data_IF_284625018778
#
_entry.id   IF_284625018778
#
_cell.length_a   1.000
_cell.length_b   1.000
_cell.length_c   1.000
_cell.angle_alpha   90.00
_cell.angle_beta   90.00
_cell.angle_gamma   90.00
#
_symmetry.space_group_name_H-M   'P 1'
#
loop_
_entity.id
_entity.type
_entity.pdbx_description
1 polymer ?
#
# COMPACT_ATOMS: atom_id res chain seq x y z
N UNK A 1 -47.68 20.90 -43.21
CA UNK A 1 -48.16 19.56 -43.78
C UNK A 1 -46.66 19.15 -44.55
N UNK A 2 -46.35 17.93 -43.88
CA UNK A 2 -45.14 16.68 -44.62
C UNK A 2 -45.28 15.69 -43.89
N UNK A 3 -45.66 14.69 -43.98
CA UNK A 3 -45.87 13.33 -42.63
C UNK A 3 -44.52 12.71 -42.95
N UNK A 4 -44.00 12.68 -41.77
CA UNK A 4 -42.92 11.48 -42.12
C UNK A 4 -42.84 10.53 -42.00
N UNK A 5 -42.49 9.31 -42.45
CA UNK A 5 -42.78 7.87 -42.68
C UNK A 5 -41.88 7.23 -41.95
N UNK A 6 -42.68 6.54 -41.10
CA UNK A 6 -41.92 5.11 -40.22
C UNK A 6 -41.61 4.27 -41.45
N UNK A 7 -40.67 3.52 -41.47
CA UNK A 7 -39.90 2.42 -42.33
C UNK A 7 -39.24 1.47 -40.84
N UNK A 8 -39.89 0.53 -41.15
CA UNK A 8 -39.11 -0.34 -39.88
C UNK A 8 -38.51 -1.55 -41.12
N UNK A 9 -37.44 -2.06 -40.50
CA UNK A 9 -36.66 -2.64 -41.08
C UNK A 9 -35.71 -4.10 -40.41
N UNK A 10 -36.51 -5.22 -40.65
CA UNK A 10 -36.28 -6.58 -39.86
C UNK A 10 -34.75 -7.85 -39.50
N UNK A 11 -34.67 -8.09 -38.89
CA UNK A 11 -33.08 -8.81 -38.53
C UNK A 11 -32.69 -9.34 -39.71
N UNK A 12 -31.44 -9.39 -39.20
CA UNK A 12 -30.32 -10.53 -39.35
C UNK A 12 -29.64 -11.19 -38.27
N UNK A 13 -30.05 -12.68 -37.79
CA UNK A 13 -29.55 -13.29 -36.69
C UNK A 13 -28.39 -14.11 -38.03
N UNK A 14 -27.34 -13.61 -37.19
CA UNK A 14 -25.68 -14.07 -37.61
C UNK A 14 -25.63 -15.20 -36.76
N UNK A 15 -25.81 -16.43 -37.41
CA UNK A 15 -25.16 -17.76 -36.58
C UNK A 15 -23.47 -18.20 -36.43
N UNK A 16 -23.20 -18.08 -35.56
CA UNK A 16 -21.61 -18.33 -35.74
C UNK A 16 -21.60 -19.78 -34.90
N UNK A 17 -21.11 -20.50 -36.56
CA UNK A 17 -21.07 -22.12 -36.28
C UNK A 17 -19.51 -22.00 -35.93
N UNK A 18 -20.11 -22.50 -34.85
CA UNK A 18 -18.80 -23.08 -33.33
C UNK A 18 -18.12 -24.25 -34.41
N UNK A 19 -16.79 -24.19 -35.27
CA UNK A 19 -16.03 -25.94 -35.43
C UNK A 19 -15.82 -26.19 -34.02
N UNK A 20 -16.00 -27.79 -34.54
CA UNK A 20 -15.82 -28.49 -33.15
C UNK A 20 -14.05 -28.77 -33.32
N UNK A 21 -13.06 -28.48 -32.29
CA UNK A 21 -12.13 -29.10 -32.23
C UNK A 21 -12.06 -30.76 -31.44
N UNK A 22 -11.43 -31.62 -32.06
CA UNK A 22 -11.84 -32.85 -31.25
C UNK A 22 -10.24 -32.83 -30.22
N UNK A 23 -10.23 -32.37 -29.23
CA UNK A 23 -9.01 -32.56 -28.66
C UNK A 23 -9.31 -33.50 -27.47
N UNK A 24 -8.91 -34.45 -27.67
CA UNK A 24 -8.50 -36.05 -26.78
C UNK A 24 -7.81 -35.61 -26.06
N UNK A 25 -8.43 -34.63 -24.57
CA UNK A 25 -7.75 -34.45 -23.45
C UNK A 25 -8.82 -34.93 -22.12
N UNK A 26 -7.72 -36.40 -22.04
CA UNK A 26 -7.94 -36.89 -20.81
C UNK A 26 -9.52 -36.57 -19.88
N UNK A 27 -10.42 -37.28 -19.61
CA UNK A 27 -11.23 -37.62 -18.85
C UNK A 27 -10.60 -37.45 -17.58
N UNK A 28 -11.14 -35.91 -16.69
CA UNK A 28 -11.20 -35.85 -14.91
C UNK A 28 -12.04 -37.01 -14.46
N UNK A 29 -11.65 -38.39 -14.30
CA UNK A 29 -12.67 -38.68 -13.16
C UNK A 29 -13.02 -37.95 -12.34
N UNK A 30 -14.44 -37.78 -12.32
CA UNK A 30 -14.83 -36.77 -11.22
C UNK A 30 -15.03 -37.77 -9.65
N UNK A 31 -13.74 -37.98 -9.07
CA UNK A 31 -13.83 -38.63 -7.76
C UNK A 31 -14.20 -37.56 -7.30
N UNK A 32 -15.87 -37.27 -6.40
CA UNK A 32 -16.35 -36.22 -6.20
C UNK A 32 -16.01 -37.01 -4.37
N UNK A 33 -14.36 -36.40 -3.90
CA UNK A 33 -14.35 -36.25 -2.82
C UNK A 33 -15.26 -36.25 -1.60
N UNK A 34 -16.74 -36.61 -1.37
CA UNK A 34 -17.07 -36.44 -0.40
C UNK A 34 -16.35 -35.77 1.18
N UNK A 35 -16.01 -34.33 0.74
CA UNK A 35 -15.40 -34.11 2.22
C UNK A 35 -16.43 -33.86 2.92
N UNK A 36 -16.61 -35.01 4.07
CA UNK A 36 -17.53 -34.67 5.35
C UNK A 36 -17.75 -33.57 5.52
N UNK A 37 -18.39 -32.79 5.27
CA UNK A 37 -19.36 -32.05 6.46
C UNK A 37 -19.51 -32.25 7.52
N UNK A 38 -17.88 -32.64 8.54
CA UNK A 38 -18.51 -32.50 9.60
C UNK A 38 -18.23 -30.87 9.69
N UNK A 39 -19.51 -30.10 10.35
CA UNK A 39 -20.14 -29.45 11.33
C UNK A 39 -18.43 -28.86 11.52
N UNK A 40 -17.74 -27.82 11.88
CA UNK A 40 -16.49 -27.48 12.39
C UNK A 40 -17.54 -26.68 13.28
N UNK A 41 -17.59 -27.51 14.40
CA UNK A 41 -18.37 -26.79 15.70
C UNK A 41 -17.46 -25.30 15.85
N UNK A 42 -18.51 -24.01 16.13
CA UNK A 42 -17.52 -22.94 16.61
C UNK A 42 -16.42 -23.75 18.00
N UNK A 43 -15.32 -23.65 17.70
CA UNK A 43 -14.61 -23.76 18.61
C UNK A 43 -14.70 -22.49 19.48
N UNK A 44 -15.15 -22.58 20.41
CA UNK A 44 -15.04 -21.40 21.59
C UNK A 44 -14.30 -20.89 21.74
N UNK A 45 -14.05 -19.92 20.98
CA UNK A 45 -13.01 -18.49 20.98
C UNK A 45 -13.00 -18.60 22.35
N UNK A 46 -11.45 -19.67 22.95
CA UNK A 46 -11.16 -18.59 24.15
C UNK A 46 -10.80 -17.03 24.02
N UNK A 47 -11.20 -16.51 24.76
CA UNK A 47 -11.19 -15.09 24.44
C UNK A 47 -9.22 -15.24 24.29
N UNK A 48 -8.85 -14.99 23.02
CA UNK A 48 -7.28 -14.83 22.54
C UNK A 48 -7.53 -13.13 23.05
N UNK A 49 -6.72 -13.05 24.24
CA UNK A 49 -5.88 -12.15 24.36
C UNK A 49 -5.70 -10.70 23.22
N UNK A 50 -6.99 -10.63 22.91
CA UNK A 50 -6.41 -8.89 22.31
C UNK A 50 -5.69 -8.31 22.84
N UNK A 51 -4.55 -7.77 22.09
CA UNK A 51 -4.07 -7.13 22.79
C UNK A 51 -4.50 -5.18 23.12
N UNK A 52 -4.48 -5.21 24.46
CA UNK A 52 -5.35 -3.90 24.62
C UNK A 52 -4.57 -2.60 25.20
N UNK A 53 -4.28 -1.63 24.27
CA UNK A 53 -3.08 -0.60 24.80
C UNK A 53 -4.20 0.66 24.96
N UNK A 54 -3.99 0.75 26.25
CA UNK A 54 -4.84 1.59 27.10
C UNK A 54 -4.99 3.21 26.54
N UNK A 55 -6.09 3.64 26.62
CA UNK A 55 -6.18 5.21 25.42
C UNK A 55 -5.44 6.36 26.12
N UNK A 56 -4.82 6.30 27.29
CA UNK A 56 -3.82 7.12 27.66
C UNK A 56 -2.52 6.90 26.69
N UNK A 57 -1.79 5.52 26.69
CA UNK A 57 -1.06 4.97 25.59
C UNK A 57 -0.89 4.95 24.17
N UNK A 58 -1.89 4.67 23.76
CA UNK A 58 -2.99 4.93 22.43
C UNK A 58 -1.63 5.59 21.77
N UNK A 59 -1.54 5.42 20.55
CA UNK A 59 -0.91 7.02 19.62
C UNK A 59 -2.00 7.56 18.88
N UNK A 60 -1.94 9.22 19.37
CA UNK A 60 -2.46 9.76 18.45
C UNK A 60 -2.57 9.96 17.03
N UNK A 61 -2.41 8.45 16.05
CA UNK A 61 -2.48 8.70 14.83
C UNK A 61 -2.91 9.88 13.78
N UNK A 62 -3.71 10.88 14.35
CA UNK A 62 -4.50 12.32 13.69
C UNK A 62 -3.71 13.15 14.33
N UNK A 63 -2.55 13.27 15.01
CA UNK A 63 -1.80 14.56 15.94
C UNK A 63 -0.31 14.59 15.01
N UNK A 64 -0.42 13.39 14.76
CA UNK A 64 1.19 12.82 14.57
C UNK A 64 1.56 12.16 13.48
N UNK A 65 1.28 12.61 12.44
CA UNK A 65 1.03 11.55 10.82
C UNK A 65 2.56 10.71 10.69
N UNK A 66 3.19 10.80 11.24
CA UNK A 66 4.92 10.19 11.45
C UNK A 66 4.73 8.69 12.14
N UNK A 67 3.58 8.81 13.20
CA UNK A 67 3.67 7.52 14.01
C UNK A 67 3.21 6.53 13.51
N UNK A 68 4.13 5.28 13.75
CA UNK A 68 3.95 4.30 13.32
C UNK A 68 2.77 3.36 14.34
N UNK A 69 1.83 2.36 14.19
CA UNK A 69 0.98 1.89 14.48
C UNK A 69 1.78 0.50 15.21
N UNK A 70 2.14 -0.56 14.23
CA UNK A 70 3.12 -1.33 14.70
C UNK A 70 4.04 -1.23 15.77
N UNK A 71 4.94 0.18 16.01
CA UNK A 71 5.68 0.33 17.10
C UNK A 71 5.29 -0.50 18.22
N UNK A 72 4.22 0.18 18.48
CA UNK A 72 2.76 -0.06 19.53
C UNK A 72 2.28 -1.25 20.21
N UNK A 73 2.43 -2.55 18.91
CA UNK A 73 2.17 -3.60 18.92
C UNK A 73 2.89 -4.84 18.55
N UNK A 74 4.15 -4.17 18.69
CA UNK A 74 5.04 -5.62 17.92
C UNK A 74 5.80 -5.35 19.70
N UNK A 75 6.58 -6.71 19.88
CA UNK A 75 7.46 -7.12 20.82
C UNK A 75 9.06 -7.32 20.47
N UNK A 76 9.46 -5.94 20.96
CA UNK A 76 11.18 -6.28 20.42
C UNK A 76 12.37 -6.59 21.40
N UNK A 77 11.28 -7.31 22.74
CA UNK A 77 12.16 -7.78 23.76
C UNK A 77 13.42 -8.82 23.79
N UNK A 78 12.88 -9.53 22.78
CA UNK A 78 14.62 -10.34 22.02
C UNK A 78 15.91 -9.76 21.35
N UNK A 79 15.26 -8.57 20.67
CA UNK A 79 16.32 -7.98 19.77
C UNK A 79 17.07 -7.42 20.84
N UNK A 80 16.27 -6.42 21.69
CA UNK A 80 16.79 -5.76 23.33
C UNK A 80 17.91 -6.60 24.25
N UNK A 81 17.39 -7.74 24.45
CA UNK A 81 18.34 -9.21 25.21
C UNK A 81 19.52 -9.26 24.34
N UNK A 82 19.47 -9.21 23.20
CA UNK A 82 20.73 -9.28 21.98
C UNK A 82 21.70 -8.58 21.96
N UNK A 83 21.13 -7.22 22.36
CA UNK A 83 22.08 -5.92 22.45
C UNK A 83 22.00 -5.17 21.29
N UNK A 84 21.09 -5.16 20.46
CA UNK A 84 20.03 -4.55 19.72
C UNK A 84 18.88 -3.52 20.04
N UNK A 85 19.10 -2.04 18.91
CA UNK A 85 18.81 -0.57 19.72
C UNK A 85 18.10 -0.96 18.16
N UNK A 86 17.07 -0.78 18.40
CA UNK A 86 16.25 -0.02 17.06
C UNK A 86 16.05 1.65 17.03
N UNK A 87 16.56 1.76 15.48
CA UNK A 87 16.64 3.22 15.43
C UNK A 87 16.28 3.53 14.19
N UNK A 88 15.95 5.05 13.77
CA UNK A 88 15.40 5.67 12.55
C UNK A 88 16.68 6.61 12.02
N UNK A 89 16.64 6.33 10.44
CA UNK A 89 17.61 7.17 9.88
C UNK A 89 16.97 8.84 9.89
N UNK A 90 17.88 9.42 9.79
CA UNK A 90 16.95 11.08 9.34
C UNK A 90 16.69 10.92 7.83
N UNK A 91 15.28 11.65 7.79
CA UNK A 91 15.07 12.17 6.11
C UNK A 91 16.23 12.15 5.28
N UNK A 92 16.35 11.57 4.37
CA UNK A 92 16.96 11.91 3.38
C UNK A 92 16.73 12.33 1.74
N UNK A 93 16.53 13.10 0.69
CA UNK A 93 16.04 13.23 -0.11
C UNK A 93 16.09 11.82 -1.13
N UNK A 94 14.94 11.41 -1.51
CA UNK A 94 14.90 10.35 -2.65
C UNK A 94 15.95 10.49 -3.75
N UNK A 95 16.75 9.61 -3.77
CA UNK A 95 17.70 9.35 -4.79
C UNK A 95 17.36 9.07 -6.22
N UNK A 96 16.31 8.10 -6.08
CA UNK A 96 15.57 7.69 -7.02
C UNK A 96 14.77 8.62 -8.38
N UNK A 97 14.21 9.05 -9.77
CA UNK A 97 13.65 9.82 -10.46
C UNK A 97 12.34 8.79 -10.44
N UNK A 98 11.21 9.80 -9.86
CA UNK A 98 9.93 9.44 -9.93
C UNK A 98 9.62 10.07 -11.63
N UNK A 99 8.02 9.58 -12.19
CA UNK A 99 7.93 10.34 -13.45
C UNK A 99 7.76 11.59 -12.96
N UNK A 100 8.60 12.72 -13.64
CA UNK A 100 8.08 14.34 -14.00
C UNK A 100 6.75 14.90 -14.08
N UNK A 101 5.55 14.01 -14.56
CA UNK A 101 4.44 14.23 -14.44
C UNK A 101 3.89 14.29 -13.45
N UNK A 102 4.82 13.74 -11.86
CA UNK A 102 4.02 14.23 -10.12
C UNK A 102 4.46 15.31 -10.20
N UNK A 103 5.73 15.83 -10.62
CA UNK A 103 6.02 17.42 -9.97
C UNK A 103 6.09 17.87 -10.92
N UNK A 104 5.06 18.48 -12.04
CA UNK A 104 4.59 19.34 -12.92
C UNK A 104 3.18 20.28 -12.39
N UNK A 105 3.49 21.35 -12.08
CA UNK A 105 2.03 22.21 -11.50
C UNK A 105 0.66 21.87 -12.50
N UNK A 106 0.78 21.54 -13.98
CA UNK A 106 0.29 21.73 -15.20
C UNK A 106 -0.31 20.30 -15.39
N UNK A 107 -0.65 19.48 -13.70
CA UNK A 107 -1.27 18.04 -14.03
C UNK A 107 -2.88 17.59 -13.63
N UNK A 108 -3.73 17.06 -13.84
CA UNK A 108 -4.45 16.85 -13.03
C UNK A 108 -5.01 16.56 -12.03
N UNK A 109 -4.41 16.66 -11.12
CA UNK A 109 -4.15 16.04 -9.73
C UNK A 109 -5.47 16.88 -8.42
N UNK A 110 -6.74 16.32 -8.70
CA UNK A 110 -7.45 17.51 -8.18
C UNK A 110 -7.42 17.46 -6.96
N UNK A 111 -6.19 16.22 -5.66
CA UNK A 111 -6.31 15.82 -4.70
C UNK A 111 -5.36 15.49 -4.25
N UNK A 112 -4.20 15.72 -3.22
CA UNK A 112 -3.15 15.42 -2.58
C UNK A 112 -3.18 13.82 -2.36
N UNK A 113 -4.42 13.29 -2.28
CA UNK A 113 -4.53 11.76 -2.02
C UNK A 113 -4.59 11.17 -2.94
N UNK A 114 -4.69 11.35 -3.70
CA UNK A 114 -4.46 10.86 -6.01
C UNK A 114 -3.38 11.08 -5.79
N UNK A 115 -2.84 12.28 -5.73
CA UNK A 115 -1.12 11.84 -6.17
C UNK A 115 -0.34 11.35 -5.49
N UNK A 116 -0.88 10.96 -4.25
CA UNK A 116 0.45 10.16 -3.43
C UNK A 116 0.09 8.63 -4.17
N UNK A 117 -1.63 8.25 -4.81
CA UNK A 117 -1.70 6.96 -4.92
C UNK A 117 -0.84 7.00 -6.64
N UNK A 118 -0.75 7.60 -7.06
CA UNK A 118 -0.16 7.96 -8.48
C UNK A 118 1.43 7.14 -8.19
N UNK A 119 2.13 8.27 -7.36
CA UNK A 119 3.69 8.17 -7.07
C UNK A 119 3.44 6.40 -6.87
N UNK A 120 2.85 6.40 -5.17
CA UNK A 120 2.86 4.92 -4.95
C UNK A 120 3.09 3.93 -6.25
N UNK A 121 2.44 3.94 -6.76
CA UNK A 121 2.14 3.45 -7.97
C UNK A 121 3.56 3.59 -9.14
N UNK A 122 4.09 4.90 -9.38
CA UNK A 122 5.08 4.81 -10.34
C UNK A 122 6.43 4.23 -9.03
N UNK A 123 6.68 4.69 -8.41
CA UNK A 123 7.91 4.31 -8.12
C UNK A 123 8.03 2.73 -7.07
N UNK A 124 7.14 1.96 -7.56
CA UNK A 124 6.77 0.41 -6.87
C UNK A 124 7.56 0.29 -5.21
N UNK A 125 6.79 0.90 -4.57
CA UNK A 125 7.15 1.30 -3.21
C UNK A 125 7.26 0.04 -2.50
N UNK A 126 6.70 -0.57 -2.84
CA UNK A 126 6.59 -2.43 -2.83
C UNK A 126 7.85 -2.95 -3.16
N UNK A 127 9.07 -2.79 -3.80
CA UNK A 127 9.93 -3.06 -4.15
C UNK A 127 11.15 -3.09 -3.18
N UNK A 128 11.56 -2.38 -2.52
CA UNK A 128 12.44 -2.19 -1.25
C UNK A 128 12.39 -2.71 -0.21
N UNK A 129 11.47 -3.69 0.13
CA UNK A 129 11.21 -4.58 0.80
C UNK A 129 10.92 -5.67 0.41
N UNK A 130 10.84 -5.44 -0.73
CA UNK A 130 10.41 -6.89 -1.72
C UNK A 130 8.51 -8.05 -1.27
N UNK A 131 8.96 -8.53 -1.16
CA UNK A 131 7.57 -9.70 -0.82
C UNK A 131 7.20 -9.74 0.61
N UNK A 132 8.14 -9.20 1.28
CA UNK A 132 8.22 -9.38 2.70
C UNK A 132 7.59 -8.03 3.40
N UNK A 133 6.62 -7.09 3.05
CA UNK A 133 5.69 -6.31 3.53
C UNK A 133 4.47 -6.72 3.59
N UNK A 134 4.25 -6.38 5.31
CA UNK A 134 3.09 -6.73 5.97
C UNK A 134 2.11 -5.42 6.24
N UNK A 135 2.81 -4.08 5.84
CA UNK A 135 1.92 -3.07 6.23
C UNK A 135 2.19 -2.19 5.27
N UNK A 136 1.48 -1.11 4.99
CA UNK A 136 1.49 0.05 4.17
C UNK A 136 0.26 0.99 4.48
N UNK A 137 0.95 1.75 5.50
CA UNK A 137 0.06 3.22 5.81
C UNK A 137 0.42 4.08 4.87
N UNK A 138 -0.89 5.07 4.41
CA UNK A 138 -1.09 6.28 3.62
C UNK A 138 -1.51 7.11 4.87
N UNK A 139 -1.14 8.00 4.38
CA UNK A 139 -1.01 9.47 5.13
C UNK A 139 -1.61 10.91 4.63
N UNK A 140 -2.40 11.78 4.81
CA UNK A 140 -1.89 13.33 4.09
C UNK A 140 -2.44 14.06 5.67
N UNK A 141 -1.41 14.84 5.61
CA UNK A 141 -1.35 16.47 6.70
C UNK A 141 -1.36 17.27 5.95
N UNK A 142 -2.48 18.29 5.92
CA UNK A 142 -2.98 19.55 5.47
C UNK A 142 -2.10 20.13 6.03
N UNK A 143 -1.31 21.32 5.89
CA UNK A 143 -0.46 22.11 6.08
C UNK A 143 -1.82 23.71 6.44
N UNK A 144 -2.03 23.81 4.80
CA UNK A 144 -3.10 24.52 4.80
C UNK A 144 -4.08 24.24 3.24
N UNK A 145 -4.42 25.16 2.80
CA UNK A 145 -5.39 25.13 1.29
C UNK A 145 -4.56 24.75 0.31
N UNK A 146 -3.32 25.19 0.27
CA UNK A 146 -2.41 24.78 -1.02
C UNK A 146 -1.29 23.67 -0.48
N UNK A 147 -0.52 23.61 0.68
CA UNK A 147 0.56 22.91 1.32
C UNK A 147 -0.02 21.67 1.78
N UNK A 148 0.57 20.35 1.44
CA UNK A 148 0.39 19.29 1.89
C UNK A 148 1.47 18.48 2.66
N UNK A 149 1.49 17.26 3.44
CA UNK A 149 2.20 16.00 3.63
C UNK A 149 1.95 15.25 3.41
N UNK A 150 2.67 14.46 2.36
CA UNK A 150 2.12 12.99 2.09
C UNK A 150 3.20 11.71 2.65
N UNK A 151 2.07 11.20 3.50
CA UNK A 151 3.28 9.66 4.08
C UNK A 151 3.08 8.20 3.84
N UNK A 152 3.94 7.78 3.22
CA UNK A 152 4.07 6.43 2.95
C UNK A 152 4.60 5.54 3.82
N UNK A 153 4.06 4.68 4.33
CA UNK A 153 4.80 4.26 5.93
C UNK A 153 4.70 2.87 5.83
N UNK A 154 5.78 2.03 5.46
CA UNK A 154 5.92 0.92 5.22
C UNK A 154 6.87 -0.02 6.46
N UNK A 155 6.34 -1.47 6.82
CA UNK A 155 6.75 -2.28 7.79
C UNK A 155 6.81 -3.28 6.81
N UNK A 156 7.83 -4.01 7.49
CA UNK A 156 7.80 -5.71 6.91
C UNK A 156 9.52 -6.41 7.39
N UNK A 157 9.51 -7.55 7.34
CA UNK A 157 10.40 -8.22 7.71
C UNK A 157 11.96 -8.85 6.51
N UNK A 158 11.69 -8.16 5.61
CA UNK A 158 12.81 -8.39 4.28
C UNK A 158 13.98 -8.57 4.81
N UNK A 159 14.94 -7.68 5.44
CA UNK A 159 15.87 -8.20 6.00
C UNK A 159 16.26 -7.93 7.36
N UNK A 160 17.09 -8.56 8.29
CA UNK A 160 17.54 -8.34 9.61
C UNK A 160 17.94 -7.00 9.72
N UNK A 161 18.40 -6.36 9.13
CA UNK A 161 18.78 -4.68 9.25
C UNK A 161 17.79 -3.88 9.50
N UNK A 162 16.90 -4.13 8.13
CA UNK A 162 15.71 -3.13 7.93
C UNK A 162 14.18 -3.50 8.27
N UNK A 163 13.27 -2.85 9.14
CA UNK A 163 12.15 -2.78 9.67
C UNK A 163 11.36 -2.49 9.02
N UNK A 164 11.70 -1.31 8.34
CA UNK A 164 10.56 -0.48 7.21
C UNK A 164 11.30 0.30 6.98
N UNK A 165 10.20 0.98 5.83
CA UNK A 165 10.84 2.24 5.01
C UNK A 165 9.51 3.40 4.82
N UNK A 166 9.95 4.40 5.35
CA UNK A 166 8.64 5.66 4.72
C UNK A 166 9.14 6.63 3.66
N UNK A 167 8.39 7.23 2.88
CA UNK A 167 8.68 7.96 1.65
C UNK A 167 7.45 9.60 2.84
N UNK A 168 8.18 10.45 2.52
CA UNK A 168 7.72 11.74 3.07
C UNK A 168 7.53 12.78 1.70
N UNK A 169 6.39 13.23 1.15
CA UNK A 169 6.41 13.93 0.14
C UNK A 169 5.44 15.62 0.72
N UNK A 170 6.55 16.38 0.32
CA UNK A 170 6.17 17.47 0.07
C UNK A 170 5.45 17.98 -1.02
N UNK A 171 4.10 18.59 -1.06
CA UNK A 171 2.96 18.49 -2.01
C UNK A 171 2.11 19.86 -2.04
N UNK A 172 2.42 20.66 -3.33
CA UNK A 172 1.65 22.00 -3.56
C UNK A 172 0.91 21.73 -4.18
N UNK A 173 -0.28 23.15 -3.82
CA UNK A 173 -1.26 22.87 -5.30
C UNK A 173 -0.98 24.35 -5.69
N UNK A 174 -1.10 24.55 -7.25
CA UNK A 174 -1.40 25.67 -7.92
C UNK A 174 -2.14 25.84 -9.15
N UNK A 175 -2.97 26.50 -9.51
CA UNK A 175 -3.85 26.90 -10.65
C UNK A 175 -4.79 25.51 -10.33
N UNK A 176 -5.31 25.27 -9.45
CA UNK A 176 -6.34 24.28 -8.72
C UNK A 176 -5.62 22.82 -8.81
N UNK A 177 -4.33 22.54 -8.92
CA UNK A 177 -4.07 21.56 -9.07
C UNK A 177 -2.47 20.78 -8.39
N UNK A 178 -2.78 19.74 -7.79
CA UNK A 178 -1.26 19.33 -6.77
C UNK A 178 -0.40 18.44 -7.25
N UNK A 179 0.97 18.51 -7.01
CA UNK A 179 2.24 18.51 -7.87
C UNK A 179 3.51 18.40 -6.32
N UNK A 180 4.37 17.45 -6.67
CA UNK A 180 4.63 16.98 -5.21
C UNK A 180 6.18 18.06 -5.70
N UNK A 181 6.49 18.59 -4.68
CA UNK A 181 7.81 20.07 -4.91
C UNK A 181 9.13 18.83 -4.40
N UNK A 182 8.77 18.10 -3.32
CA UNK A 182 10.14 17.48 -2.95
C UNK A 182 9.79 15.82 -2.41
N UNK A 183 10.07 14.64 -2.60
CA UNK A 183 10.10 13.50 -1.63
C UNK A 183 11.48 13.22 -0.93
N UNK A 184 11.33 12.49 0.19
CA UNK A 184 11.98 12.22 1.34
C UNK A 184 11.88 10.83 1.74
N UNK A 185 12.94 10.16 2.16
CA UNK A 185 12.93 9.11 2.78
C UNK A 185 13.65 8.53 3.71
N UNK A 186 13.52 7.63 4.67
CA UNK A 186 14.02 7.05 5.78
C UNK A 186 13.83 5.48 6.05
N UNK A 187 14.86 5.09 6.71
CA UNK A 187 14.81 3.60 7.22
C UNK A 187 14.47 3.06 8.25
N UNK A 188 13.92 2.38 9.30
CA UNK A 188 13.81 1.72 10.26
C UNK A 188 14.36 0.71 10.66
N UNK A 189 15.60 0.91 10.91
CA UNK A 189 16.48 -0.08 11.46
C UNK A 189 16.65 -1.07 13.13
N UNK A 190 16.84 -2.39 12.46
CA UNK A 190 16.01 -3.10 13.43
C UNK A 190 17.29 -3.45 14.33
N UNK A 191 18.45 -3.17 14.21
CA UNK A 191 19.90 -3.41 14.68
C UNK A 191 20.77 -2.20 14.98
N UNK A 192 20.02 -1.00 14.49
CA UNK A 192 20.00 0.03 15.00
C UNK A 192 21.00 0.82 13.74
N UNK A 193 21.69 2.04 14.05
CA UNK A 193 22.01 2.71 12.27
C UNK A 193 23.82 2.52 12.99
N UNK A 194 24.36 2.84 11.83
CA UNK A 194 25.84 2.41 11.47
C UNK A 194 26.41 3.56 11.72
N UNK A 195 27.22 4.10 13.04
CA UNK A 195 28.11 5.28 12.92
C UNK A 195 28.71 6.11 12.12
N UNK A 196 29.28 5.30 11.12
CA UNK A 196 30.04 5.83 9.90
C UNK A 196 29.06 6.03 8.47
N UNK A 197 28.02 5.09 8.49
CA UNK A 197 27.60 5.04 7.27
C UNK A 197 26.35 5.78 7.20
N UNK A 198 25.47 5.81 8.39
CA UNK A 198 24.09 6.43 8.45
C UNK A 198 22.83 5.38 8.34
N UNK A 199 23.35 4.32 7.94
CA UNK A 199 22.49 3.16 7.14
C UNK A 199 22.14 2.51 8.04
N UNK A 200 21.06 1.05 8.48
CA UNK A 200 21.13 0.25 8.77
C UNK A 200 22.18 -0.70 8.78
N UNK A 201 22.38 -1.67 10.92
CA UNK A 201 23.27 -2.27 10.67
C UNK A 201 22.71 -3.76 10.32
#
# INVERSE_FOLDING_TARGET
MKKLSIMVSILFLAACSAETITDERAKPEANVVKVSEKAVQPVEAEEQEYIKISKDNAPKLWSDADVQLWKYVMDFSLSEELGYKQEITNWRKVEDEFDKSLSSPNQTWENPGKLLLAFMTDVEVSNYLGQEIWEVNTRIEFLDENNALGYIMSYGFFDDSTAGYDTKLKMKKENGYWYIESAEERDHCSRGIGEKSGFCL
#
